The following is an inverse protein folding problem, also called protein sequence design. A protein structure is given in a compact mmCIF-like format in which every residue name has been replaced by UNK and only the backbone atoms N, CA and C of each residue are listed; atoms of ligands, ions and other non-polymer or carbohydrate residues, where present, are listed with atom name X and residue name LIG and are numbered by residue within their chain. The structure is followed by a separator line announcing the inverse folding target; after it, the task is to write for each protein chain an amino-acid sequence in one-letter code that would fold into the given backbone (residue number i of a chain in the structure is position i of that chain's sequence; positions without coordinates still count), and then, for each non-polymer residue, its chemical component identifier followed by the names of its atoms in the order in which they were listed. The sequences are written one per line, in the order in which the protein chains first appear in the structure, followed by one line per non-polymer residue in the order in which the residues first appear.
data_IF_313574473389
#
_entry.id   IF_313574473389
#
_cell.length_a   1.000
_cell.length_b   1.000
_cell.length_c   1.000
_cell.angle_alpha   90.00
_cell.angle_beta   90.00
_cell.angle_gamma   90.00
#
_symmetry.space_group_name_H-M   'P 1'
#
loop_
_entity.id
_entity.type
_entity.pdbx_description
1 polymer ?
#
# COMPACT_ATOMS: atom_id res chain seq x y z
N UNK A 1 -9.23 15.06 -3.57
CA UNK A 1 -8.08 14.37 -4.07
C UNK A 1 -7.81 13.21 -4.75
N UNK A 2 -7.89 12.94 -5.84
CA UNK A 2 -8.07 11.43 -6.84
C UNK A 2 -6.40 10.97 -6.52
N UNK A 3 -7.37 9.49 -7.10
CA UNK A 3 -5.44 8.77 -7.25
C UNK A 3 -5.18 9.33 -8.29
N UNK A 4 -5.24 9.70 -9.37
CA UNK A 4 -4.37 10.51 -10.41
C UNK A 4 -3.68 11.38 -9.98
N UNK A 5 -4.34 12.16 -9.07
CA UNK A 5 -3.45 13.70 -8.68
C UNK A 5 -2.22 12.90 -7.94
N UNK A 6 -2.61 12.07 -6.85
CA UNK A 6 -1.68 11.13 -6.50
C UNK A 6 -0.26 11.12 -6.92
N UNK A 7 -0.84 10.27 -7.90
CA UNK A 7 0.33 9.97 -8.90
C UNK A 7 1.58 11.26 -9.42
N UNK A 8 1.12 11.92 -9.88
CA UNK A 8 1.58 12.91 -10.26
C UNK A 8 2.63 13.78 -9.80
N UNK A 9 2.62 13.15 -8.29
CA UNK A 9 3.42 13.45 -7.26
C UNK A 9 5.18 13.28 -7.29
N UNK A 10 5.61 12.52 -8.90
CA UNK A 10 6.55 12.19 -8.37
C UNK A 10 6.72 10.43 -7.32
N UNK A 11 5.54 9.66 -7.29
CA UNK A 11 5.48 8.72 -6.83
C UNK A 11 6.48 7.43 -7.46
N UNK A 12 7.15 6.58 -6.92
CA UNK A 12 7.21 5.42 -7.98
C UNK A 12 6.37 4.15 -7.73
N UNK A 13 5.93 3.41 -8.80
CA UNK A 13 5.24 2.61 -8.76
C UNK A 13 5.80 1.29 -7.53
N UNK A 14 5.48 0.50 -7.09
CA UNK A 14 6.16 -0.61 -6.52
C UNK A 14 6.49 -1.85 -7.02
N UNK A 15 5.80 -1.94 -8.36
CA UNK A 15 6.27 -2.96 -9.26
C UNK A 15 7.44 -2.51 -9.65
N UNK A 16 8.08 -0.74 -9.72
CA UNK A 16 9.22 -0.74 -10.36
C UNK A 16 10.41 -0.86 -9.13
N UNK A 17 10.32 -1.09 -8.32
CA UNK A 17 10.98 -1.17 -7.27
C UNK A 17 10.95 -2.64 -6.95
N UNK A 18 12.45 -3.37 -6.01
CA UNK A 18 12.67 -4.64 -5.58
C UNK A 18 11.28 -5.06 -4.61
N UNK A 19 11.11 -6.21 -4.82
CA UNK A 19 9.82 -6.80 -4.06
C UNK A 19 10.16 -6.91 -2.31
N UNK A 20 8.73 -6.46 -2.03
CA UNK A 20 8.85 -6.69 -0.67
C UNK A 20 7.77 -7.55 0.07
N UNK A 21 7.91 -8.08 1.03
CA UNK A 21 6.97 -8.89 1.92
C UNK A 21 6.65 -8.14 3.38
N UNK A 22 5.50 -8.35 3.33
CA UNK A 22 5.13 -7.83 4.86
C UNK A 22 5.67 -9.20 6.06
N UNK A 23 5.85 -8.71 7.18
CA UNK A 23 5.32 -9.37 8.08
C UNK A 23 4.20 -9.40 8.43
N UNK A 24 3.63 -10.88 8.74
CA UNK A 24 1.92 -11.06 8.67
C UNK A 24 1.39 -10.97 9.78
N UNK A 25 2.68 -10.96 11.23
CA UNK A 25 2.14 -10.99 12.07
C UNK A 25 3.01 -9.62 13.02
N UNK A 26 3.18 -9.10 12.44
CA UNK A 26 3.71 -7.66 12.75
C UNK A 26 2.48 -6.35 12.65
N UNK A 27 2.91 -4.92 12.53
CA UNK A 27 2.25 -4.22 12.69
C UNK A 27 1.19 -3.81 11.29
N UNK A 28 0.22 -3.17 11.28
CA UNK A 28 -0.77 -3.47 9.95
C UNK A 28 -1.57 -2.04 10.55
N UNK A 29 -1.17 -0.73 9.63
CA UNK A 29 -2.55 0.12 9.88
C UNK A 29 -2.63 0.58 8.36
N UNK A 30 -3.65 1.36 8.56
CA UNK A 30 -4.44 1.53 7.34
C UNK A 30 -4.96 3.35 7.63
N UNK A 31 -4.94 4.19 6.85
CA UNK A 31 -5.60 5.24 6.96
C UNK A 31 -5.99 6.16 5.78
N UNK A 32 -6.77 6.87 5.50
CA UNK A 32 -7.66 7.60 4.58
C UNK A 32 -7.98 8.84 5.55
N UNK A 33 -7.39 10.21 4.53
CA UNK A 33 -7.97 11.94 4.88
C UNK A 33 -8.81 12.18 3.72
N UNK A 34 -9.45 11.13 2.48
CA UNK A 34 -10.36 11.56 1.51
C UNK A 34 -12.19 11.98 2.15
N UNK A 35 -12.21 12.59 1.74
CA UNK A 35 -13.80 12.93 1.97
C UNK A 35 -14.73 11.67 2.16
N UNK A 36 -14.52 10.80 1.11
CA UNK A 36 -14.62 9.37 0.75
C UNK A 36 -14.55 8.50 1.68
N UNK A 37 -13.55 8.98 3.03
CA UNK A 37 -12.70 8.15 3.32
C UNK A 37 -13.40 6.45 4.01
N UNK A 38 -14.72 6.79 4.42
CA UNK A 38 -15.43 5.37 4.79
C UNK A 38 -15.67 4.70 3.95
N UNK A 39 -16.42 5.02 2.65
CA UNK A 39 -16.25 3.57 1.44
C UNK A 39 -14.86 3.20 1.48
N UNK A 40 -13.71 4.11 1.06
CA UNK A 40 -12.47 3.78 0.55
C UNK A 40 -11.85 2.50 1.47
N UNK A 41 -12.24 2.79 2.97
CA UNK A 41 -11.62 1.95 3.81
C UNK A 41 -12.41 0.29 4.12
N UNK A 42 -14.13 0.84 4.07
CA UNK A 42 -14.46 -0.78 3.92
C UNK A 42 -14.18 -1.27 2.52
N UNK A 43 -14.07 -0.68 1.06
CA UNK A 43 -13.93 -0.85 -0.11
C UNK A 43 -12.55 -1.90 0.11
N UNK A 44 -12.01 -1.49 0.44
CA UNK A 44 -10.44 -2.05 0.97
C UNK A 44 -10.19 -3.34 1.71
N UNK A 45 -11.03 -3.56 2.98
CA UNK A 45 -11.25 -4.75 4.06
C UNK A 45 -11.34 -6.29 2.56
N UNK A 46 -11.91 -6.23 2.40
CA UNK A 46 -11.65 -7.21 1.19
C UNK A 46 -10.65 -8.17 0.32
N UNK A 47 -9.58 -6.55 -0.50
CA UNK A 47 -8.34 -7.16 -0.62
C UNK A 47 -7.37 -7.39 0.62
N UNK A 48 -7.63 -7.06 1.65
CA UNK A 48 -6.62 -7.30 2.76
C UNK A 48 -6.90 -8.68 3.19
N UNK A 49 -8.02 -8.80 3.39
CA UNK A 49 -8.22 -10.17 3.78
C UNK A 49 -7.51 -10.86 2.90
N UNK A 50 -7.86 -11.03 1.55
CA UNK A 50 -7.02 -11.72 0.70
C UNK A 50 -5.61 -11.95 0.56
N UNK A 51 -5.14 -10.77 1.15
CA UNK A 51 -3.75 -10.41 1.06
C UNK A 51 -3.36 -11.20 2.22
N UNK A 52 -3.55 -10.99 3.98
CA UNK A 52 -3.23 -11.69 4.49
C UNK A 52 -3.91 -13.00 4.45
N UNK A 53 -4.55 -14.12 4.00
CA UNK A 53 -5.06 -15.32 3.64
C UNK A 53 -4.09 -16.13 3.20
N UNK A 54 -3.65 -15.27 1.49
CA UNK A 54 -2.91 -16.07 1.19
C UNK A 54 -1.06 -15.64 1.01
N UNK A 55 -0.90 -14.57 1.68
CA UNK A 55 0.44 -14.07 2.20
C UNK A 55 1.35 -13.84 1.02
N UNK A 56 0.72 -12.90 -0.27
CA UNK A 56 1.16 -12.21 -1.09
C UNK A 56 2.45 -11.34 -0.65
N UNK A 57 3.15 -11.69 -1.96
CA UNK A 57 4.11 -10.19 -1.75
C UNK A 57 4.17 -8.88 -2.53
N UNK A 58 3.97 -7.36 -2.20
CA UNK A 58 3.52 -6.43 -2.56
C UNK A 58 3.22 -6.41 -4.13
N UNK A 59 4.64 -6.78 -4.80
CA UNK A 59 4.50 -7.36 -6.16
C UNK A 59 3.34 -8.52 -6.70
N UNK A 60 2.99 -9.87 -6.23
CA UNK A 60 2.12 -10.08 -6.22
C UNK A 60 0.49 -9.64 -5.76
N UNK A 61 0.78 -9.15 -5.18
CA UNK A 61 -0.95 -8.36 -4.75
C UNK A 61 -0.95 -7.23 -5.61
N UNK A 62 -0.34 -6.37 -5.78
CA UNK A 62 0.06 -5.37 -6.69
C UNK A 62 -0.84 -5.97 -8.40
N UNK A 63 -0.12 -7.09 -8.98
CA UNK A 63 -0.64 -7.59 -10.09
C UNK A 63 -2.08 -8.38 -10.19
N UNK A 64 -2.00 -9.18 -8.96
CA UNK A 64 -3.19 -9.84 -8.81
C UNK A 64 -4.36 -9.13 -9.21
N UNK A 65 -4.49 -7.75 -8.34
CA UNK A 65 -5.56 -6.41 -8.36
C UNK A 65 -5.62 -6.02 -9.56
N UNK A 66 -4.46 -5.73 -10.39
CA UNK A 66 -3.99 -4.79 -11.47
C UNK A 66 -5.53 -4.56 -12.43
N UNK A 67 -6.20 -5.66 -12.77
CA UNK A 67 -7.36 -5.26 -13.44
C UNK A 67 -8.62 -4.85 -12.37
N UNK A 68 -8.74 -5.28 -11.60
CA UNK A 68 -9.49 -4.44 -10.96
C UNK A 68 -9.38 -2.68 -10.47
N UNK A 69 -7.99 -2.19 -11.21
CA UNK A 69 -8.00 -0.99 -10.98
C UNK A 69 -7.09 -0.69 -9.61
N UNK A 70 -6.58 -1.36 -8.69
CA UNK A 70 -5.60 -1.37 -7.72
C UNK A 70 -4.36 -1.24 -8.39
N UNK A 71 -3.79 -0.39 -7.23
CA UNK A 71 -2.12 -0.36 -7.26
C UNK A 71 -1.41 0.17 -6.35
N UNK A 72 -0.27 0.18 -6.12
CA UNK A 72 0.79 0.64 -5.02
C UNK A 72 1.64 1.41 -5.71
N UNK A 73 2.13 2.60 -4.72
CA UNK A 73 2.54 3.99 -5.07
C UNK A 73 3.51 4.12 -3.93
N UNK A 74 4.56 4.81 -3.78
CA UNK A 74 5.57 5.14 -2.69
C UNK A 74 5.22 6.35 -2.00
N UNK A 75 4.82 6.04 -0.60
CA UNK A 75 4.66 7.18 0.33
C UNK A 75 6.18 7.97 0.92
N UNK A 76 7.05 8.45 0.23
CA UNK A 76 8.13 8.98 0.45
C UNK A 76 8.33 10.08 1.11
N UNK A 77 7.62 10.79 1.39
CA UNK A 77 6.93 12.05 2.07
C UNK A 77 7.06 11.63 3.45
N UNK A 78 6.17 10.38 3.56
CA UNK A 78 5.59 10.15 5.12
C UNK A 78 6.58 9.93 6.46
N UNK A 79 6.97 11.21 6.63
CA UNK A 79 8.36 10.86 7.89
C UNK A 79 7.94 9.96 8.69
N UNK A 80 8.80 8.69 9.03
CA UNK A 80 8.63 7.87 9.52
C UNK A 80 8.95 8.28 10.92
N UNK A 81 8.39 7.52 11.97
CA UNK A 81 8.95 8.37 14.19
C UNK A 81 10.23 7.18 13.82
N UNK A 82 11.38 7.74 14.98
CA UNK A 82 12.45 6.69 14.94
C UNK A 82 11.86 5.83 15.69
N UNK A 83 10.86 5.06 16.23
CA UNK A 83 10.59 3.70 16.94
C UNK A 83 9.76 3.25 15.82
N UNK A 84 9.18 3.92 14.62
CA UNK A 84 9.13 3.18 13.36
C UNK A 84 10.32 2.61 12.63
N UNK A 85 11.05 3.24 12.68
CA UNK A 85 11.95 2.85 12.46
C UNK A 85 12.89 1.92 12.34
N UNK A 86 12.94 1.69 13.72
CA UNK A 86 13.58 0.55 14.65
C UNK A 86 12.65 -0.63 14.81
N UNK A 87 11.37 -0.98 13.49
CA UNK A 87 10.53 -1.71 13.35
C UNK A 87 10.29 -2.13 12.00
N UNK A 88 11.15 -1.55 11.34
CA UNK A 88 11.26 -1.96 9.34
C UNK A 88 9.44 -1.37 9.15
N UNK A 89 9.38 -0.91 9.55
CA UNK A 89 7.67 -0.38 9.12
C UNK A 89 7.57 0.61 7.75
N UNK A 90 7.28 0.04 6.55
CA UNK A 90 6.92 0.61 5.42
C UNK A 90 5.75 1.60 5.47
N UNK A 91 5.92 2.49 4.65
CA UNK A 91 4.76 3.26 4.26
C UNK A 91 4.69 3.48 2.68
N UNK A 92 3.08 3.43 2.25
CA UNK A 92 2.72 2.93 0.73
C UNK A 92 1.29 3.42 0.36
N UNK A 93 1.28 3.77 -0.49
CA UNK A 93 -0.25 4.04 -0.82
C UNK A 93 -1.07 2.71 -1.64
N UNK A 94 -2.09 2.84 -1.08
CA UNK A 94 -3.15 1.39 -2.22
C UNK A 94 -4.27 2.27 -2.69
N UNK A 95 -4.00 2.31 -4.66
CA UNK A 95 -4.72 3.71 -5.22
C UNK A 95 -5.94 2.81 -5.76
N UNK A 96 -7.33 3.42 -5.65
CA UNK A 96 -8.08 2.52 -6.63
C UNK A 96 -8.68 3.75 -7.62
N UNK A 97 -8.67 3.38 -8.95
CA UNK A 97 -8.79 3.95 -9.55
C UNK A 97 -10.62 3.86 -10.47
N UNK A 98 -11.27 2.94 -9.83
CA UNK A 98 -12.43 2.72 -10.13
C UNK A 98 -13.69 3.57 -9.02
N UNK A 99 -14.83 2.96 -8.85
CA UNK A 99 -15.64 3.35 -8.15
C UNK A 99 -15.71 2.33 -6.75
N UNK A 100 -15.03 2.75 -5.43
CA UNK A 100 -14.79 4.03 -5.62
C UNK A 100 -13.21 4.74 -5.65
N UNK A 101 -13.22 5.97 -6.16
CA UNK A 101 -12.06 5.99 -6.85
C UNK A 101 -11.00 6.97 -5.41
N UNK A 102 -10.10 7.25 -5.33
CA UNK A 102 -9.26 7.63 -4.35
C UNK A 102 -7.86 6.32 -3.58
N UNK A 103 -7.36 6.91 -2.64
CA UNK A 103 -6.05 6.12 -2.09
C UNK A 103 -6.42 6.09 -1.21
N UNK A 104 -5.56 5.43 -0.17
CA UNK A 104 -5.44 5.08 1.65
C UNK A 104 -3.83 5.22 1.57
N UNK A 105 -3.41 4.91 3.19
CA UNK A 105 -2.12 5.34 3.30
C UNK A 105 -1.99 3.90 3.85
N UNK A 106 -1.45 2.93 3.67
CA UNK A 106 -1.30 1.75 4.13
C UNK A 106 0.40 1.78 4.97
N UNK A 107 0.32 1.79 6.14
CA UNK A 107 2.00 1.27 7.07
C UNK A 107 1.72 -0.01 7.23
N UNK A 108 2.74 -0.70 6.88
CA UNK A 108 3.11 -2.51 7.51
C UNK A 108 4.66 -2.81 7.66
N UNK A 109 4.93 -3.90 9.27
CA UNK A 109 6.31 -4.05 8.94
C UNK A 109 6.84 -4.74 7.65
N UNK A 110 7.97 -4.73 7.71
CA UNK A 110 8.56 -5.74 6.52
C UNK A 110 9.14 -6.65 7.41
N UNK A 111 9.43 -7.71 6.64
CA UNK A 111 9.71 -9.19 6.92
C UNK A 111 11.08 -9.21 6.26
N UNK A 112 10.82 -9.20 5.02
CA UNK A 112 12.40 -9.01 3.99
C UNK A 112 12.01 -8.36 2.60
N UNK A 113 13.17 -7.88 2.39
CA UNK A 113 13.06 -7.16 0.63
C UNK A 113 14.27 -7.92 -0.05
N UNK A 114 13.63 -8.23 -1.48
CA UNK A 114 14.65 -8.91 -2.23
C UNK A 114 15.86 -7.72 -2.82
N UNK A 115 16.89 -8.26 -2.38
CA UNK A 115 18.12 -7.61 -2.68
C UNK A 115 18.26 -6.58 -4.56
N UNK A 116 18.43 -5.44 -4.57
CA UNK A 116 18.56 -5.70 -6.53
C UNK A 116 19.55 -6.42 -7.06
N UNK A 117 20.06 -6.90 -7.49
CA UNK A 117 20.75 -8.11 -8.57
C UNK A 117 21.91 -6.72 -9.40
#
# INVERSE_FOLDING_TARGET
MSSAKMREENRTNLLDLPNKYRNFDGEFSVSCGLDNAEELLIHSQSYFIEWFEQGYSFHQFAEKFAVQGLSLWSADEVSMRNSDKSKDIFAFYLAFDNNPSGYILVQCQLDREDSLQ
#
